data_IF_063754770996
#
_entry.id   IF_063754770996
#
_cell.length_a   1.000
_cell.length_b   1.000
_cell.length_c   1.000
_cell.angle_alpha   90.00
_cell.angle_beta   90.00
_cell.angle_gamma   90.00
#
_symmetry.space_group_name_H-M   'P 1'
#
loop_
_entity.id
_entity.type
_entity.pdbx_description
1 polymer ?
#
# COMPACT_ATOMS: atom_id res chain seq x y z
N UNK A 1 -4.44 -25.66 5.07
CA UNK A 1 -3.40 -24.66 3.88
C UNK A 1 -2.90 -25.44 2.77
N UNK A 2 -1.63 -26.43 3.33
CA UNK A 2 -0.97 -27.28 2.29
C UNK A 2 -1.27 -27.87 0.90
N UNK A 3 -2.74 -28.42 1.41
CA UNK A 3 -3.49 -28.94 -0.02
C UNK A 3 -4.42 -27.77 -0.96
N UNK A 4 -4.61 -26.65 -0.07
CA UNK A 4 -5.47 -25.33 -1.05
C UNK A 4 -4.54 -25.05 -1.67
N UNK A 5 -3.15 -25.00 -1.15
CA UNK A 5 -2.22 -24.35 -1.82
C UNK A 5 -2.16 -25.06 -3.10
N UNK A 6 -1.81 -26.19 -3.25
CA UNK A 6 -1.70 -27.27 -4.04
C UNK A 6 -2.67 -27.21 -5.29
N UNK A 7 -3.78 -26.90 -4.91
CA UNK A 7 -4.94 -26.83 -5.32
C UNK A 7 -5.07 -25.52 -6.59
N UNK A 8 -4.14 -24.40 -5.39
CA UNK A 8 -3.92 -22.75 -6.13
C UNK A 8 -2.99 -22.65 -7.28
N UNK A 9 -1.80 -23.88 -6.84
CA UNK A 9 -0.64 -24.35 -8.04
C UNK A 9 -0.95 -24.71 -9.24
N UNK A 10 -2.01 -25.36 -8.94
CA UNK A 10 -2.44 -26.12 -10.06
C UNK A 10 -2.99 -25.51 -11.54
N UNK A 11 -3.93 -24.13 -10.89
CA UNK A 11 -4.38 -23.48 -11.46
C UNK A 11 -4.05 -22.25 -11.61
N UNK A 12 -3.00 -21.56 -11.47
CA UNK A 12 -1.85 -20.72 -11.60
C UNK A 12 -0.51 -20.80 -11.54
N UNK A 13 -0.44 -19.89 -13.03
CA UNK A 13 1.57 -20.30 -13.48
C UNK A 13 2.59 -20.23 -12.15
N UNK A 14 1.54 -18.90 -11.70
CA UNK A 14 3.14 -18.23 -10.33
C UNK A 14 2.26 -18.11 -9.25
N UNK A 15 2.73 -19.12 -8.55
CA UNK A 15 1.89 -18.76 -6.95
C UNK A 15 2.88 -20.04 -6.33
N UNK A 16 3.26 -18.86 -5.30
CA UNK A 16 4.37 -18.96 -3.64
C UNK A 16 3.47 -18.93 -2.71
N UNK A 17 4.05 -20.09 -1.77
CA UNK A 17 3.64 -19.62 -0.20
C UNK A 17 4.91 -18.85 0.60
N UNK A 18 4.95 -18.32 0.97
CA UNK A 18 5.93 -17.57 1.85
C UNK A 18 5.37 -17.25 3.19
N UNK A 19 5.94 -17.99 4.22
CA UNK A 19 5.19 -17.15 5.22
C UNK A 19 3.68 -17.35 6.08
N UNK A 20 2.97 -18.66 5.59
CA UNK A 20 1.98 -19.33 5.47
C UNK A 20 1.23 -18.20 4.62
N UNK A 21 1.21 -17.21 3.96
CA UNK A 21 0.63 -16.18 3.08
C UNK A 21 1.09 -16.69 1.22
N UNK A 22 0.13 -17.06 0.98
CA UNK A 22 -0.23 -17.64 -0.48
C UNK A 22 0.45 -16.27 -1.74
N UNK A 23 1.12 -16.13 -2.03
CA UNK A 23 0.99 -15.15 -3.39
C UNK A 23 1.18 -15.92 -4.58
N UNK A 24 -0.41 -14.83 -5.25
CA UNK A 24 -0.54 -15.98 -6.82
C UNK A 24 0.05 -13.67 -7.71
N UNK A 25 0.29 -14.61 -8.50
CA UNK A 25 1.17 -13.27 -9.54
C UNK A 25 0.14 -13.65 -10.99
N UNK A 26 -0.51 -12.76 -11.23
CA UNK A 26 -1.44 -12.44 -12.58
C UNK A 26 -0.91 -11.75 -13.63
N UNK A 27 -1.15 -12.02 -14.60
CA UNK A 27 -0.79 -11.06 -15.47
C UNK A 27 -2.04 -10.26 -15.89
N UNK A 28 -1.73 -9.06 -16.43
CA UNK A 28 -3.13 -7.53 -16.24
C UNK A 28 -3.79 -8.30 -16.79
N UNK A 29 -3.87 -8.81 -18.25
CA UNK A 29 -4.84 -9.25 -19.18
C UNK A 29 -6.01 -10.25 -18.48
N UNK A 30 -5.21 -11.21 -17.57
CA UNK A 30 -5.55 -12.16 -17.10
C UNK A 30 -6.98 -11.52 -15.85
N UNK A 31 -6.33 -10.97 -15.27
CA UNK A 31 -6.74 -9.97 -13.86
C UNK A 31 -8.42 -10.42 -13.66
N UNK A 32 -9.31 -9.87 -13.96
CA UNK A 32 -10.74 -10.06 -13.68
C UNK A 32 -10.80 -11.57 -13.98
N UNK A 33 -10.42 -12.27 -14.47
CA UNK A 33 -10.84 -13.66 -14.73
C UNK A 33 -10.48 -14.51 -14.08
N UNK A 34 -8.91 -14.40 -13.53
CA UNK A 34 -8.67 -14.54 -12.25
C UNK A 34 -9.36 -14.29 -11.04
N UNK A 35 -9.83 -13.15 -10.64
CA UNK A 35 -9.99 -12.89 -9.19
C UNK A 35 -12.11 -13.48 -9.71
N UNK A 36 -12.52 -13.80 -10.63
CA UNK A 36 -13.85 -14.36 -10.67
C UNK A 36 -13.28 -15.90 -10.16
N UNK A 37 -11.99 -16.52 -10.76
CA UNK A 37 -12.44 -18.26 -10.51
C UNK A 37 -11.58 -17.98 -9.02
N UNK A 38 -10.78 -17.25 -8.58
CA UNK A 38 -10.63 -17.39 -7.39
C UNK A 38 -11.86 -17.26 -6.11
N UNK A 39 -12.51 -16.36 -6.53
CA UNK A 39 -13.95 -16.39 -5.76
C UNK A 39 -14.89 -16.83 -5.76
N UNK A 40 -15.14 -17.96 -7.34
CA UNK A 40 -15.82 -18.99 -7.14
C UNK A 40 -15.94 -20.17 -7.39
N UNK A 41 -14.25 -20.73 -7.52
CA UNK A 41 -13.97 -21.98 -6.87
C UNK A 41 -12.82 -22.03 -5.91
N UNK A 42 -12.60 -21.29 -5.31
CA UNK A 42 -11.55 -21.11 -3.71
C UNK A 42 -12.87 -20.88 -3.22
N UNK A 43 -13.43 -20.20 -2.97
CA UNK A 43 -14.51 -19.37 -1.56
C UNK A 43 -13.78 -17.81 -0.95
N UNK A 44 -12.63 -17.26 -2.10
CA UNK A 44 -11.97 -16.27 -1.77
C UNK A 44 -13.11 -15.36 -1.92
N UNK A 45 -14.01 -15.11 -0.63
CA UNK A 45 -15.26 -14.18 -1.25
C UNK A 45 -15.09 -12.69 -0.72
N UNK A 46 -14.55 -12.69 0.54
CA UNK A 46 -13.90 -11.63 1.23
C UNK A 46 -12.64 -10.95 0.91
N UNK A 47 -13.11 -9.63 0.45
CA UNK A 47 -11.93 -8.81 -0.24
C UNK A 47 -11.17 -7.69 0.83
N UNK A 48 -10.23 -7.94 1.61
CA UNK A 48 -10.03 -7.75 2.64
C UNK A 48 -9.11 -6.24 2.19
N UNK A 49 -8.74 -6.07 1.29
CA UNK A 49 -7.61 -4.75 0.96
C UNK A 49 -6.74 -4.91 -0.62
N UNK A 50 -7.02 -3.36 -1.09
CA UNK A 50 -6.17 -3.39 -2.37
C UNK A 50 -5.08 -2.45 -1.99
N UNK A 51 -3.43 -2.67 -2.85
CA UNK A 51 -2.73 -1.41 -2.71
C UNK A 51 -2.11 -1.42 -4.13
N UNK A 52 -1.14 -0.23 -3.50
CA UNK A 52 -0.40 -0.41 -5.16
C UNK A 52 1.51 -0.30 -4.45
N UNK A 53 2.30 -0.90 -5.91
CA UNK A 53 3.46 -0.48 -5.38
C UNK A 53 3.95 -0.02 -6.31
N UNK A 54 5.03 1.09 -6.26
CA UNK A 54 5.49 1.61 -7.52
C UNK A 54 7.07 1.25 -7.46
N UNK A 55 7.36 0.67 -8.42
CA UNK A 55 8.56 0.30 -8.67
C UNK A 55 9.31 1.35 -9.49
N UNK A 56 10.47 1.78 -9.20
CA UNK A 56 11.45 2.58 -9.92
C UNK A 56 12.67 2.75 -9.52
N UNK A 57 13.88 3.14 -10.41
CA UNK A 57 15.09 3.36 -9.99
C UNK A 57 15.44 4.81 -9.27
N UNK A 58 15.08 5.55 -9.72
CA UNK A 58 14.73 7.31 -9.68
C UNK A 58 13.75 7.47 -8.41
N UNK A 59 14.24 7.55 -7.36
CA UNK A 59 13.16 8.08 -6.19
C UNK A 59 13.69 9.53 -5.43
N UNK A 60 12.43 10.50 -5.01
CA UNK A 60 12.82 11.09 -4.66
C UNK A 60 12.75 11.13 -2.93
N UNK A 61 12.39 10.06 -2.51
CA UNK A 61 12.06 9.62 -1.24
C UNK A 61 12.46 7.94 -0.91
N UNK A 62 13.59 7.77 -0.05
CA UNK A 62 13.99 5.99 0.29
C UNK A 62 15.26 5.75 -0.41
N UNK A 63 15.25 4.51 -0.14
CA UNK A 63 16.22 3.75 -1.09
C UNK A 63 15.73 3.01 -1.88
N UNK A 64 16.53 3.20 -3.40
CA UNK A 64 16.44 2.67 -4.86
C UNK A 64 16.46 1.17 -4.85
N UNK A 65 15.14 0.18 -5.48
CA UNK A 65 15.93 -0.81 -5.22
C UNK A 65 17.34 -1.24 -5.32
N UNK A 66 17.64 -2.19 -5.15
CA UNK A 66 19.56 -2.66 -5.16
C UNK A 66 19.44 -3.29 -6.44
N UNK A 67 18.47 -4.15 -7.46
CA UNK A 67 18.68 -4.37 -8.67
C UNK A 67 17.94 -3.44 -9.49
N UNK A 68 18.76 -3.03 -10.66
CA UNK A 68 18.14 -2.41 -11.45
C UNK A 68 16.80 -2.87 -12.24
N UNK A 69 15.15 -2.05 -11.67
CA UNK A 69 13.83 -2.55 -11.93
C UNK A 69 13.44 -1.63 -13.34
N UNK A 70 12.86 -2.34 -13.97
CA UNK A 70 11.72 -1.43 -15.24
C UNK A 70 10.65 -0.57 -14.40
N UNK A 71 10.16 0.68 -14.50
CA UNK A 71 8.96 1.72 -14.30
C UNK A 71 8.26 1.03 -14.42
N UNK A 72 7.24 0.62 -13.35
CA UNK A 72 5.65 -0.30 -13.32
C UNK A 72 5.12 -0.10 -11.60
N UNK A 73 4.01 -0.32 -11.64
CA UNK A 73 3.29 -0.43 -10.61
C UNK A 73 2.87 -1.90 -10.50
N UNK A 74 3.11 -2.40 -9.37
CA UNK A 74 2.06 -3.28 -8.99
C UNK A 74 1.49 -3.49 -8.04
N UNK A 75 0.31 -4.00 -8.59
CA UNK A 75 -0.93 -3.42 -7.65
C UNK A 75 -1.25 -4.93 -7.04
N UNK A 76 -1.54 -4.84 -5.49
CA UNK A 76 -1.67 -6.03 -4.79
C UNK A 76 -3.09 -6.27 -4.34
N UNK A 77 -3.94 -7.02 -4.28
CA UNK A 77 -4.74 -7.34 -3.31
C UNK A 77 -4.72 -8.54 -2.15
N UNK A 78 -5.25 -8.75 -1.14
CA UNK A 78 -5.75 -9.40 -0.61
C UNK A 78 -7.05 -9.97 -0.28
N UNK A 79 -7.22 -11.23 -0.59
CA UNK A 79 -8.64 -12.00 -0.59
C UNK A 79 -8.21 -12.71 0.46
N UNK A 80 -9.66 -13.58 1.23
CA UNK A 80 -9.84 -14.68 1.96
C UNK A 80 -10.87 -15.62 2.35
N UNK A 81 -10.49 -16.96 2.39
CA UNK A 81 -11.94 -17.34 2.86
C UNK A 81 -12.88 -17.00 3.96
N UNK A 82 -14.26 -16.90 4.53
CA UNK A 82 -14.55 -16.90 5.52
C UNK A 82 -14.35 -17.95 6.57
N UNK A 83 -14.61 -19.60 6.09
CA UNK A 83 -14.27 -20.40 6.96
C UNK A 83 -13.59 -21.00 7.02
N UNK A 84 -12.28 -21.31 6.40
CA UNK A 84 -10.91 -21.23 7.31
C UNK A 84 -9.58 -20.30 7.55
N UNK A 85 -9.99 -18.95 7.30
CA UNK A 85 -9.11 -17.57 7.18
C UNK A 85 -7.88 -18.39 6.29
N UNK A 86 -7.78 -18.58 5.00
CA UNK A 86 -7.04 -18.75 4.33
C UNK A 86 -6.78 -17.22 3.89
N UNK A 87 -5.98 -16.92 3.98
CA UNK A 87 -5.08 -15.35 2.87
C UNK A 87 -4.33 -15.78 1.68
N UNK A 88 -5.10 -14.99 1.08
CA UNK A 88 -4.07 -15.37 -0.36
C UNK A 88 -3.87 -13.97 -1.19
N UNK A 89 -2.86 -13.25 -1.22
CA UNK A 89 -2.39 -11.93 -2.18
C UNK A 89 -2.36 -12.30 -3.41
N UNK A 90 -2.67 -11.62 -4.09
CA UNK A 90 -2.61 -11.59 -5.56
C UNK A 90 -2.20 -10.59 -6.25
N UNK A 91 -1.40 -10.66 -6.95
CA UNK A 91 -0.78 -9.18 -7.31
C UNK A 91 0.00 -9.38 -8.89
N UNK A 92 -0.15 -8.17 -9.16
CA UNK A 92 -0.35 -7.85 -11.19
C UNK A 92 0.68 -6.40 -10.99
N UNK A 93 1.48 -6.81 -12.24
CA UNK A 93 2.18 -5.51 -12.78
C UNK A 93 1.76 -4.79 -13.99
N UNK A 94 1.27 -3.55 -14.45
CA UNK A 94 1.14 -2.63 -14.93
C UNK A 94 2.12 -1.74 -15.36
N UNK A 95 2.17 -1.08 -16.50
CA UNK A 95 2.81 -0.07 -16.79
C UNK A 95 2.96 1.55 -15.99
N UNK A 96 4.19 1.60 -15.65
CA UNK A 96 3.87 3.12 -14.84
C UNK A 96 3.46 4.50 -16.36
N UNK A 97 3.37 4.24 -17.52
CA UNK A 97 3.41 5.41 -18.72
C UNK A 97 2.12 5.45 -18.65
N UNK A 98 1.35 4.18 -18.83
CA UNK A 98 -0.38 4.14 -19.09
C UNK A 98 -0.75 3.03 -17.85
N UNK A 99 -0.94 3.67 -16.35
CA UNK A 99 -0.96 2.99 -15.44
C UNK A 99 -2.98 2.73 -15.80
N UNK A 100 -2.96 1.50 -16.20
CA UNK A 100 -4.50 1.09 -16.42
C UNK A 100 -4.51 0.09 -16.39
N UNK A 101 -5.94 -0.54 -15.48
CA UNK A 101 -6.39 -1.72 -15.12
C UNK A 101 -8.06 -1.91 -15.09
N UNK A 102 -8.80 -2.75 -15.47
CA UNK A 102 -9.96 -3.31 -15.09
C UNK A 102 -10.40 -3.19 -13.57
N UNK A 103 -11.33 -2.73 -13.01
CA UNK A 103 -11.95 -2.70 -12.03
C UNK A 103 -12.78 -3.55 -11.76
N UNK A 104 -12.19 -4.25 -10.28
CA UNK A 104 -12.45 -5.48 -9.49
C UNK A 104 -14.01 -5.45 -8.82
N UNK A 105 -14.74 -3.98 -9.11
CA UNK A 105 -16.19 -4.01 -8.25
C UNK A 105 -17.56 -4.98 -8.80
N UNK A 106 -17.25 -5.13 -10.15
CA UNK A 106 -18.22 -5.74 -10.55
C UNK A 106 -17.31 -7.62 -9.70
N UNK A 107 -16.27 -7.89 -9.37
CA UNK A 107 -15.85 -9.21 -9.00
C UNK A 107 -16.11 -9.16 -7.44
N UNK A 108 -15.78 -8.33 -6.82
CA UNK A 108 -16.07 -7.46 -5.19
C UNK A 108 -16.70 -5.82 -4.84
N UNK A 109 -17.69 -6.02 -4.26
CA UNK A 109 -18.48 -4.60 -4.06
C UNK A 109 -17.39 -3.48 -2.96
N UNK A 110 -16.32 -4.71 -2.50
CA UNK A 110 -15.35 -4.19 -1.08
C UNK A 110 -14.25 -2.93 -2.39
N UNK A 111 -14.05 -3.70 -3.57
CA UNK A 111 -12.73 -2.90 -3.75
C UNK A 111 -13.40 -1.21 -4.67
N UNK A 112 -14.30 -0.87 -4.44
CA UNK A 112 -14.85 0.70 -4.58
C UNK A 112 -13.77 1.52 -3.93
N UNK A 113 -13.95 1.24 -2.77
CA UNK A 113 -13.00 2.69 -1.58
C UNK A 113 -11.41 2.47 -1.90
N UNK A 114 -10.82 0.97 -1.78
CA UNK A 114 -9.83 0.83 -2.20
C UNK A 114 -8.81 1.34 -3.67
N UNK A 115 -9.97 1.10 -4.86
CA UNK A 115 -9.90 1.44 -6.36
C UNK A 115 -9.66 2.94 -6.28
N UNK A 116 -10.82 3.49 -5.36
CA UNK A 116 -10.36 5.50 -5.32
C UNK A 116 -9.40 5.51 -4.60
N UNK A 117 -9.19 4.67 -3.50
CA UNK A 117 -7.58 5.33 -2.95
C UNK A 117 -6.34 5.12 -3.63
N UNK A 118 -5.96 4.24 -4.60
CA UNK A 118 -5.34 4.15 -5.27
C UNK A 118 -5.24 4.84 -6.38
N UNK A 119 -5.99 5.30 -7.27
CA UNK A 119 -6.34 6.55 -8.15
C UNK A 119 -5.69 7.78 -7.40
N UNK A 120 -6.06 7.99 -6.34
CA UNK A 120 -5.80 9.22 -5.86
C UNK A 120 -4.15 9.25 -5.81
N UNK A 121 -3.76 8.43 -4.49
CA UNK A 121 -2.70 8.14 -4.31
C UNK A 121 -1.05 7.87 -5.02
N UNK A 122 -1.87 7.18 -6.31
CA UNK A 122 -0.63 6.67 -7.29
C UNK A 122 -1.19 6.80 -8.56
N UNK A 123 -2.63 7.21 -8.80
CA UNK A 123 -2.73 7.84 -10.24
C UNK A 123 -3.22 6.90 -11.05
N UNK A 124 -3.51 5.70 -10.75
CA UNK A 124 -3.94 4.13 -11.20
C UNK A 124 -5.69 4.55 -11.89
N UNK A 125 -5.32 4.43 -13.09
CA UNK A 125 -6.81 4.60 -13.42
C UNK A 125 -7.80 2.94 -13.95
N UNK A 126 -8.69 3.17 -13.20
CA UNK A 126 -9.56 1.68 -13.10
C UNK A 126 -10.36 1.65 -13.97
N UNK A 127 -10.38 0.91 -15.30
CA UNK A 127 -11.52 1.36 -16.24
C UNK A 127 -13.06 0.15 -15.36
N UNK A 128 -14.01 0.90 -16.05
CA UNK A 128 -15.28 0.17 -15.71
C UNK A 128 -15.38 0.46 -14.35
N UNK A 129 -15.05 1.21 -13.23
CA UNK A 129 -15.16 1.95 -12.16
C UNK A 129 -16.16 2.62 -12.34
N UNK A 130 -18.21 2.74 -11.69
CA UNK A 130 -18.67 3.95 -11.88
C UNK A 130 -18.43 5.10 -11.15
N UNK A 131 -17.56 5.27 -10.60
CA UNK A 131 -17.28 6.50 -9.72
C UNK A 131 -15.92 6.37 -9.07
N UNK A 132 -14.79 6.55 -9.97
CA UNK A 132 -13.54 6.93 -9.88
C UNK A 132 -13.45 8.52 -9.39
N UNK A 133 -14.03 8.42 -8.70
CA UNK A 133 -13.33 10.11 -7.88
C UNK A 133 -12.54 10.16 -6.31
N UNK A 134 -11.94 11.16 -5.97
CA UNK A 134 -10.45 11.48 -5.02
C UNK A 134 -11.29 11.17 -3.90
N UNK A 135 -11.10 10.79 -3.06
CA UNK A 135 -11.33 10.19 -1.68
C UNK A 135 -10.85 11.06 -0.63
N UNK A 136 -9.55 11.13 -0.35
CA UNK A 136 -8.92 12.05 1.09
C UNK A 136 -8.21 13.12 0.71
N UNK A 137 -7.71 13.43 -0.43
CA UNK A 137 -6.88 14.58 -0.92
C UNK A 137 -7.84 16.00 -1.22
N UNK A 138 -7.25 17.36 -0.38
CA UNK A 138 -8.06 18.33 -0.67
C UNK A 138 -8.69 18.78 -1.97
N UNK A 139 -9.85 19.26 -2.16
CA UNK A 139 -9.82 20.21 -3.60
C UNK A 139 -8.73 20.36 -4.06
N UNK A 140 -8.52 20.43 -5.31
CA UNK A 140 -7.56 20.84 -5.98
C UNK A 140 -6.07 20.59 -5.32
N UNK A 141 -6.01 19.35 -5.01
CA UNK A 141 -4.24 19.09 -4.38
C UNK A 141 -4.10 18.31 -5.81
N UNK A 142 -2.51 18.77 -6.86
CA UNK A 142 -1.96 18.58 -7.62
C UNK A 142 -0.67 17.27 -7.27
N UNK A 143 -0.89 16.34 -7.94
CA UNK A 143 0.21 15.49 -7.81
C UNK A 143 -0.43 14.19 -7.39
N UNK A 144 0.11 12.70 -7.02
CA UNK A 144 -0.17 11.54 -6.41
C UNK A 144 0.91 11.09 -5.31
N UNK A 145 0.62 11.36 -3.94
CA UNK A 145 1.52 11.56 -3.04
C UNK A 145 2.61 10.03 -2.59
N UNK A 146 2.07 9.01 -2.77
CA UNK A 146 2.49 7.51 -2.76
C UNK A 146 3.89 7.35 -3.76
N UNK A 147 3.46 8.20 -5.41
CA UNK A 147 4.98 8.00 -5.96
C UNK A 147 5.95 8.08 -5.35
N UNK A 148 7.16 7.13 -6.09
CA UNK A 148 8.12 7.23 -5.41
C UNK A 148 9.41 8.60 -5.81
N UNK A 149 8.63 9.35 -7.27
CA UNK A 149 9.41 10.09 -7.33
C UNK A 149 8.52 11.80 -7.28
N UNK A 150 7.52 11.93 -6.19
CA UNK A 150 6.47 12.85 -5.39
C UNK A 150 7.71 13.19 -4.19
N UNK A 151 7.94 14.47 -4.53
CA UNK A 151 8.87 15.34 -3.83
C UNK A 151 8.01 16.18 -2.29
N UNK A 152 8.82 15.32 -0.98
CA UNK A 152 7.82 15.55 0.15
C UNK A 152 8.40 16.89 0.57
N UNK A 153 7.64 17.96 -0.16
CA UNK A 153 7.89 19.42 0.59
C UNK A 153 7.71 19.46 2.16
N UNK A 154 7.55 18.51 2.91
CA UNK A 154 7.12 18.45 4.48
C UNK A 154 8.64 18.44 5.45
N UNK A 155 9.47 18.97 5.05
CA UNK A 155 10.97 19.29 5.68
C UNK A 155 11.32 20.68 6.25
N UNK A 156 10.11 21.42 5.73
CA UNK A 156 10.34 22.71 6.65
C UNK A 156 9.24 22.83 8.27
N UNK A 157 10.75 22.09 8.92
CA UNK A 157 10.21 22.15 10.49
C UNK A 157 9.32 23.62 10.53
N UNK A 158 8.01 23.53 10.71
CA UNK A 158 7.36 24.58 11.28
C UNK A 158 8.11 24.51 13.04
N UNK A 159 8.68 26.36 13.25
CA UNK A 159 9.02 26.14 14.25
C UNK A 159 7.60 26.43 15.17
N UNK A 160 8.43 25.80 16.26
CA UNK A 160 7.00 25.50 17.37
C UNK A 160 6.20 26.84 17.88
N UNK A 161 4.88 27.21 17.73
CA UNK A 161 4.42 28.78 17.83
C UNK A 161 4.46 29.07 18.79
N UNK A 162 5.08 28.35 19.90
CA UNK A 162 4.89 28.99 22.07
C UNK A 162 5.84 28.95 22.41
N UNK A 163 6.04 30.25 23.15
CA UNK A 163 7.02 30.46 23.80
C UNK A 163 7.66 29.36 24.99
N UNK A 164 8.56 28.52 24.66
CA UNK A 164 9.10 27.54 25.14
C UNK A 164 9.78 28.42 26.48
N UNK A 165 8.81 28.07 27.75
CA UNK A 165 9.22 28.71 29.33
C UNK A 165 10.30 27.64 29.89
N UNK A 166 11.70 27.81 29.48
CA UNK A 166 12.59 26.89 30.27
C UNK A 166 12.57 27.86 31.19
N UNK A 167 11.73 27.82 32.54
CA UNK A 167 12.35 27.89 33.88
C UNK A 167 13.37 27.14 34.35
N UNK A 168 14.88 28.24 34.39
CA UNK A 168 16.52 27.78 34.80
C UNK A 168 15.91 26.55 35.96
N UNK A 169 16.95 25.62 36.05
CA UNK A 169 16.73 24.74 37.01
C UNK A 169 17.66 25.47 38.22
N UNK A 170 16.40 25.68 39.49
CA UNK A 170 17.00 26.38 40.44
C UNK A 170 18.00 25.96 41.10
N UNK A 171 19.41 27.06 41.50
CA UNK A 171 20.32 26.60 41.47
C UNK A 171 20.69 26.45 43.16
N UNK A 172 21.27 24.99 43.42
CA UNK A 172 21.09 24.19 44.66
C UNK A 172 21.83 25.61 45.27
N UNK A 173 21.44 25.87 46.83
CA UNK A 173 21.83 27.13 47.96
C UNK A 173 22.72 26.49 48.54
N UNK A 174 24.05 26.46 48.41
CA UNK A 174 25.15 26.26 49.20
C UNK A 174 24.78 26.14 50.93
N UNK A 175 24.58 25.23 51.29
CA UNK A 175 24.67 24.82 53.07
C UNK A 175 26.24 25.27 53.60
N UNK A 176 26.39 26.57 53.94
CA UNK A 176 27.60 27.07 54.85
C UNK A 176 27.54 25.91 55.83
N UNK A 177 28.71 24.85 55.34
CA UNK A 177 29.41 24.43 56.56
C UNK A 177 30.59 24.86 57.27
N UNK A 178 30.05 24.88 58.64
CA UNK A 178 30.48 25.61 59.47
C UNK A 178 31.82 24.48 59.87
N UNK A 179 33.33 25.31 59.83
CA UNK A 179 34.08 24.71 60.42
C UNK A 179 34.96 26.20 61.28
N UNK A 180 35.09 25.86 62.40
CA UNK A 180 35.55 26.62 63.15
C UNK A 180 36.01 25.83 64.65
N UNK A 181 37.46 25.37 64.37
CA UNK A 181 37.73 24.69 65.80
C UNK A 181 39.35 24.62 65.84
#
# INVERSE_FOLDING_TARGET
MEEFFNNIKESFKEATLEFETINIKIDSTEWIDGHKKLRDEFNLKFFSWLSAIDWDNEVSVGEAPKESVSPSFEIITCLSDLDNTNLVTVSTSISKSEPNINSLIDVYAGANWHEREAYEMFGINFENHPNLEKLYLPDGYEGNPMLKSFELISREVKPWPGDVDVEGMPEESESDGSVDG
#
